data_IF_048528643895
#
_entry.id   IF_048528643895
#
_cell.length_a   1.000
_cell.length_b   1.000
_cell.length_c   1.000
_cell.angle_alpha   90.00
_cell.angle_beta   90.00
_cell.angle_gamma   90.00
#
_symmetry.space_group_name_H-M   'P 1'
#
loop_
_entity.id
_entity.type
_entity.pdbx_description
1 polymer ?
#
# COMPACT_ATOMS: atom_id res chain seq x y z
N UNK A 1 -10.80 -2.43 -7.85
CA UNK A 1 -9.47 -1.80 -7.32
C UNK A 1 -8.75 -2.73 -6.47
N UNK A 2 -7.03 -2.41 -6.27
CA UNK A 2 -6.73 -3.09 -5.13
C UNK A 2 -6.26 -2.00 -4.59
N UNK A 3 -5.83 -2.08 -3.29
CA UNK A 3 -5.17 -0.63 -2.67
C UNK A 3 -3.63 -1.44 -2.11
N UNK A 4 -2.98 -0.78 -2.14
CA UNK A 4 -1.41 -0.99 -1.28
C UNK A 4 -1.42 -0.22 -0.28
N UNK A 5 -1.83 0.08 1.57
CA UNK A 5 -1.65 0.67 1.95
C UNK A 5 0.25 0.46 3.00
N UNK A 6 0.94 1.72 2.74
CA UNK A 6 2.24 2.07 3.80
C UNK A 6 2.11 1.66 4.96
N UNK A 7 3.53 1.41 5.06
CA UNK A 7 3.38 1.34 7.09
C UNK A 7 3.09 2.58 7.84
N UNK A 8 2.50 3.38 7.34
CA UNK A 8 2.64 4.63 8.16
C UNK A 8 0.49 4.75 8.30
N UNK A 9 0.03 3.92 7.66
CA UNK A 9 -0.90 3.51 7.59
C UNK A 9 -1.45 2.65 8.81
N UNK A 10 -3.05 2.81 8.96
CA UNK A 10 -3.16 1.50 9.86
C UNK A 10 -3.71 0.02 8.75
N UNK A 11 -3.17 -1.02 9.63
CA UNK A 11 -3.34 -2.33 8.81
C UNK A 11 -4.64 -2.79 9.00
N UNK A 12 -5.96 -1.69 9.98
CA UNK A 12 -7.47 -2.14 10.17
C UNK A 12 -8.54 -2.01 8.37
N UNK A 13 -7.50 -0.80 8.35
CA UNK A 13 -8.04 -0.37 6.81
C UNK A 13 -8.31 -1.28 5.62
N UNK A 14 -7.47 -2.56 5.45
CA UNK A 14 -7.90 -3.72 4.72
C UNK A 14 -9.31 -4.19 5.41
N UNK A 15 -9.49 -4.20 6.59
CA UNK A 15 -10.69 -4.82 7.15
C UNK A 15 -12.02 -3.44 7.05
N UNK A 16 -11.57 -2.44 7.02
CA UNK A 16 -12.63 -1.50 7.12
C UNK A 16 -13.63 -1.21 5.72
N UNK A 17 -12.18 -1.23 4.52
CA UNK A 17 -12.41 -1.16 3.16
C UNK A 17 -12.92 -2.52 2.51
N UNK A 18 -13.04 -3.53 3.16
CA UNK A 18 -13.09 -4.46 2.47
C UNK A 18 -14.00 -4.59 1.66
N UNK A 19 -15.44 -4.21 1.49
CA UNK A 19 -16.45 -4.42 0.97
C UNK A 19 -16.72 -3.58 -0.17
N UNK A 20 -15.40 -2.76 0.01
CA UNK A 20 -15.45 -1.67 -1.56
C UNK A 20 -14.16 -2.16 -2.51
N UNK A 21 -12.79 -2.63 -1.36
CA UNK A 21 -11.63 -2.91 -2.25
C UNK A 21 -11.27 -4.41 -1.65
N UNK A 22 -11.88 -5.71 -1.90
CA UNK A 22 -11.61 -6.89 -1.06
C UNK A 22 -10.66 -7.19 -1.11
N UNK A 23 -9.25 -7.18 -2.49
CA UNK A 23 -8.21 -7.55 -2.72
C UNK A 23 -7.09 -6.39 -2.00
N UNK A 24 -7.27 -5.97 -0.97
CA UNK A 24 -6.15 -4.71 -0.99
C UNK A 24 -5.78 -5.42 0.38
N UNK A 25 -4.34 -4.87 0.41
CA UNK A 25 -3.01 -5.47 1.06
C UNK A 25 -2.52 -4.23 2.04
N UNK A 26 -1.75 -4.67 2.97
CA UNK A 26 -0.59 -3.63 3.40
C UNK A 26 0.92 -4.29 3.35
N UNK A 27 1.36 -3.08 3.64
CA UNK A 27 3.15 -3.23 2.89
C UNK A 27 3.74 -4.74 3.84
N UNK A 28 3.22 -4.64 5.21
CA UNK A 28 3.66 -5.90 6.01
C UNK A 28 3.06 -6.95 5.84
N UNK A 29 2.45 -7.28 4.92
CA UNK A 29 1.87 -8.96 3.99
C UNK A 29 2.94 -9.43 3.59
N UNK A 30 3.71 -8.06 2.87
CA UNK A 30 4.54 -9.04 2.04
C UNK A 30 6.37 -8.66 3.01
N UNK A 31 6.42 -8.10 4.08
CA UNK A 31 7.60 -7.79 4.37
C UNK A 31 8.46 -6.29 3.68
N UNK A 32 7.45 -6.12 2.97
CA UNK A 32 7.69 -4.49 2.42
C UNK A 32 7.68 -3.11 2.88
N UNK A 33 8.06 -3.13 3.78
CA UNK A 33 7.77 -1.68 4.83
C UNK A 33 9.30 -0.91 5.03
N UNK A 34 10.33 -1.53 4.26
CA UNK A 34 11.43 -1.12 4.75
C UNK A 34 12.29 -0.68 3.48
N UNK A 35 11.65 -0.62 2.32
CA UNK A 35 12.20 0.11 1.27
C UNK A 35 11.68 0.72 0.00
N UNK A 36 11.12 1.98 0.13
CA UNK A 36 10.04 2.63 -0.54
C UNK A 36 9.98 2.40 -2.12
N UNK A 37 11.39 2.34 -2.76
CA UNK A 37 11.70 2.18 -3.88
C UNK A 37 11.18 0.65 -4.42
N UNK A 38 10.83 -0.60 -3.29
CA UNK A 38 10.32 -1.70 -3.91
C UNK A 38 9.07 -1.18 -3.28
N UNK A 39 8.93 -0.48 -3.11
CA UNK A 39 7.02 -0.47 -2.57
C UNK A 39 6.30 0.10 -3.83
N UNK A 40 6.96 0.78 -4.58
CA UNK A 40 6.26 1.65 -5.54
C UNK A 40 5.90 0.54 -6.55
N UNK A 41 7.39 -0.36 -7.26
CA UNK A 41 7.72 -0.86 -8.49
C UNK A 41 6.56 -2.72 -7.96
N UNK A 42 6.42 -2.89 -6.71
CA UNK A 42 5.53 -3.43 -6.47
C UNK A 42 4.24 -3.62 -6.35
N UNK A 43 3.43 -1.85 -6.42
CA UNK A 43 2.20 -1.94 -6.45
C UNK A 43 1.97 -1.76 -7.79
N UNK A 44 3.26 -0.91 -9.13
CA UNK A 44 3.01 -1.23 -10.32
C UNK A 44 2.86 -2.36 -10.67
N UNK A 45 3.91 -3.63 -10.60
CA UNK A 45 3.73 -5.18 -11.31
C UNK A 45 2.73 -5.27 -11.08
N UNK A 46 2.25 -5.20 -9.57
CA UNK A 46 1.12 -5.87 -8.71
C UNK A 46 -0.59 -5.48 -9.32
N UNK A 47 -0.36 -4.41 -10.17
CA UNK A 47 -1.73 -3.26 -10.05
C UNK A 47 -2.21 -3.11 -8.87
N UNK A 48 -1.48 -2.54 -8.35
CA UNK A 48 -2.59 -1.97 -7.25
C UNK A 48 -2.49 -0.08 -6.86
N UNK A 49 -3.20 0.31 -6.54
CA UNK A 49 -3.08 1.62 -6.09
C UNK A 49 -2.41 2.02 -4.93
N UNK A 50 -1.23 2.54 -4.99
CA UNK A 50 -0.71 2.61 -3.92
C UNK A 50 -1.12 3.99 -3.01
N UNK A 51 -1.44 3.37 -1.88
CA UNK A 51 -2.28 4.98 -1.22
C UNK A 51 -0.58 4.79 0.67
N UNK A 52 -0.22 6.27 0.66
CA UNK A 52 0.67 6.05 1.52
C UNK A 52 0.35 7.55 2.19
N UNK A 53 0.73 8.03 3.52
CA UNK A 53 0.91 9.29 4.10
C UNK A 53 2.42 9.67 4.63
N UNK A 54 3.18 9.93 2.79
CA UNK A 54 3.95 10.57 3.55
C UNK A 54 4.12 11.43 2.47
N UNK A 55 4.69 12.84 3.25
CA UNK A 55 5.07 14.15 2.96
C UNK A 55 5.76 14.53 1.64
N UNK A 56 6.78 13.60 1.30
CA UNK A 56 7.86 12.86 0.11
C UNK A 56 7.75 12.61 -1.20
N UNK A 57 6.28 11.76 -1.04
CA UNK A 57 5.74 11.24 -1.97
C UNK A 57 5.69 12.25 -3.44
N UNK A 58 5.99 13.71 -3.57
CA UNK A 58 5.79 13.96 -4.64
C UNK A 58 7.00 14.48 -5.42
N UNK A 59 8.16 13.68 -4.49
CA UNK A 59 9.64 13.99 -5.12
C UNK A 59 10.43 12.96 -5.84
N UNK A 60 9.39 12.01 -5.93
CA UNK A 60 9.85 10.98 -7.30
C UNK A 60 10.53 11.30 -8.58
#
# INVERSE_FOLDING_TARGET
MKLLFDANLSPDLITLLHDEFPNSVHVFTFNLEKNDLDIGNFALENNFAFVTKDDDLFNL
#
